data_IF_749454092219
#
_entry.id   IF_749454092219
#
_cell.length_a   1.000
_cell.length_b   1.000
_cell.length_c   1.000
_cell.angle_alpha   90.00
_cell.angle_beta   90.00
_cell.angle_gamma   90.00
#
_symmetry.space_group_name_H-M   'P 1'
#
loop_
_entity.id
_entity.type
_entity.pdbx_description
1 polymer ?
#
# COMPACT_ATOMS: atom_id res chain seq x y z
N UNK A 1 -0.74 15.20 47.22
CA UNK A 1 -1.45 16.32 46.50
C UNK A 1 -0.80 15.65 45.48
N UNK A 2 -0.59 14.41 44.27
CA UNK A 2 0.40 13.60 43.46
C UNK A 2 -0.65 13.89 41.88
N UNK A 3 -0.04 15.13 41.36
CA UNK A 3 -0.44 15.40 40.28
C UNK A 3 0.16 14.63 39.22
N UNK A 4 -0.81 13.96 38.62
CA UNK A 4 -1.00 12.96 37.31
C UNK A 4 -0.42 13.54 36.39
N UNK A 5 0.42 14.21 35.70
CA UNK A 5 0.61 14.50 34.36
C UNK A 5 0.40 13.63 33.05
N UNK A 6 -0.64 13.05 32.72
CA UNK A 6 -1.25 12.05 31.81
C UNK A 6 -0.58 13.29 30.59
N UNK A 7 0.69 12.88 30.04
CA UNK A 7 0.81 13.17 28.93
C UNK A 7 0.23 12.44 27.67
N UNK A 8 -0.67 12.88 27.38
CA UNK A 8 -1.30 12.36 26.00
C UNK A 8 -0.69 12.40 24.52
N UNK A 9 -0.14 10.77 24.92
CA UNK A 9 0.41 10.44 23.58
C UNK A 9 -0.25 9.22 23.20
N UNK A 10 -1.46 9.98 22.42
CA UNK A 10 -1.86 8.66 21.96
C UNK A 10 -1.42 7.71 21.00
N UNK A 11 -1.59 6.44 20.50
CA UNK A 11 -0.76 5.66 19.93
C UNK A 11 -0.48 6.20 18.42
N UNK A 12 0.93 6.46 18.35
CA UNK A 12 1.00 6.75 16.91
C UNK A 12 1.71 5.73 16.33
N UNK A 13 -0.42 5.91 15.16
CA UNK A 13 -0.56 5.49 14.08
C UNK A 13 0.90 5.15 13.02
N UNK A 14 1.69 3.97 13.42
CA UNK A 14 2.57 3.89 12.67
C UNK A 14 2.47 4.93 11.10
N UNK A 15 3.07 4.73 10.33
CA UNK A 15 3.34 5.24 8.53
C UNK A 15 2.73 4.58 8.07
N UNK A 16 2.81 3.30 7.96
CA UNK A 16 2.46 1.77 7.65
C UNK A 16 1.07 1.71 8.22
N UNK A 17 0.55 2.04 9.34
CA UNK A 17 -1.18 1.83 9.33
C UNK A 17 -1.91 2.95 8.80
N UNK A 18 -1.12 3.91 8.11
CA UNK A 18 -2.10 4.93 7.20
C UNK A 18 -2.32 3.93 5.71
N UNK A 19 -1.24 3.31 5.59
CA UNK A 19 -0.87 2.49 4.14
C UNK A 19 -1.71 1.01 3.80
N UNK A 20 -2.70 0.71 5.30
CA UNK A 20 -2.77 -0.33 5.18
C UNK A 20 -4.26 0.16 4.42
N UNK A 21 -4.98 -0.76 3.35
CA UNK A 21 -6.27 -1.03 2.64
C UNK A 21 -7.13 -1.87 3.76
N UNK A 22 -8.48 -1.26 3.96
CA UNK A 22 -9.73 -1.64 4.35
C UNK A 22 -10.14 -2.79 4.05
N UNK A 23 -9.78 -2.69 2.67
CA UNK A 23 -10.93 -3.27 1.47
C UNK A 23 -11.92 -2.37 1.16
N UNK A 24 -12.36 -1.62 1.73
CA UNK A 24 -13.75 0.14 1.76
C UNK A 24 -13.58 0.46 0.35
N UNK A 25 -14.21 0.70 -0.45
CA UNK A 25 -13.74 0.86 -1.90
C UNK A 25 -14.13 2.29 -1.74
N UNK A 26 -15.07 3.28 -0.60
CA UNK A 26 -15.43 4.67 0.06
C UNK A 26 -14.14 4.99 0.02
N UNK A 27 -12.96 4.32 0.71
CA UNK A 27 -11.86 4.95 0.91
C UNK A 27 -10.40 4.53 0.04
N UNK A 28 -11.20 3.96 -1.06
CA UNK A 28 -10.02 3.40 -2.15
C UNK A 28 -9.37 4.64 -2.85
N UNK A 29 -9.56 5.71 -3.03
CA UNK A 29 -8.70 6.90 -3.90
C UNK A 29 -8.04 6.99 -2.60
N UNK A 30 -8.66 7.74 -1.63
CA UNK A 30 -7.65 8.06 -0.94
C UNK A 30 -6.37 7.01 -0.54
N UNK A 31 -6.85 6.12 -0.21
CA UNK A 31 -5.39 5.22 -0.26
C UNK A 31 -4.76 4.63 -1.12
N UNK A 32 -5.13 4.96 -2.44
CA UNK A 32 -4.23 4.36 -3.49
C UNK A 32 -3.32 6.07 -3.25
N UNK A 33 -3.93 7.06 -3.17
CA UNK A 33 -2.84 8.45 -3.14
C UNK A 33 -1.79 8.12 -2.53
N UNK A 34 -1.87 7.66 -1.33
CA UNK A 34 -1.33 7.72 -0.17
C UNK A 34 -0.41 6.39 -0.67
N UNK A 35 -0.67 5.59 -0.81
CA UNK A 35 0.21 4.21 -1.41
C UNK A 35 1.46 4.66 -2.71
N UNK A 36 0.68 5.63 -3.93
CA UNK A 36 1.13 5.87 -4.71
C UNK A 36 2.61 7.00 -4.52
N UNK A 37 2.14 7.91 -3.57
CA UNK A 37 3.30 8.69 -2.87
C UNK A 37 4.04 7.54 -2.13
N UNK A 38 4.04 6.81 -1.12
CA UNK A 38 4.87 5.93 -0.67
C UNK A 38 5.95 5.03 -1.20
N UNK A 39 4.94 4.60 -3.13
CA UNK A 39 6.16 4.25 -3.70
C UNK A 39 6.49 4.66 -4.46
N UNK A 40 6.37 6.48 -4.76
CA UNK A 40 7.21 7.35 -5.18
C UNK A 40 8.60 7.38 -4.64
N UNK A 41 8.30 7.11 -3.31
CA UNK A 41 9.54 7.55 -2.40
C UNK A 41 10.43 5.99 -2.24
N UNK A 42 10.25 4.93 -2.77
CA UNK A 42 10.88 4.01 -3.21
C UNK A 42 11.17 3.78 -4.44
N UNK A 43 10.80 4.46 -5.34
CA UNK A 43 11.53 4.91 -6.80
C UNK A 43 10.20 3.78 -7.78
N UNK A 44 9.25 3.32 -7.19
CA UNK A 44 8.75 2.31 -7.47
C UNK A 44 7.44 2.64 -8.04
N UNK A 45 6.91 3.87 -8.10
CA UNK A 45 5.92 4.29 -8.52
C UNK A 45 5.64 4.62 -10.27
N UNK A 46 6.63 4.70 -10.97
CA UNK A 46 6.36 4.79 -12.69
C UNK A 46 6.39 3.35 -12.98
N UNK A 47 6.11 2.18 -11.77
CA UNK A 47 6.33 0.66 -12.38
C UNK A 47 5.19 0.50 -12.17
N UNK A 48 4.24 0.55 -11.24
CA UNK A 48 2.61 0.64 -10.81
C UNK A 48 1.93 1.70 -12.32
N UNK A 49 2.43 2.55 -12.43
CA UNK A 49 1.67 3.46 -13.33
C UNK A 49 1.94 2.88 -15.07
N UNK A 50 2.54 1.81 -15.07
CA UNK A 50 3.16 1.66 -16.49
C UNK A 50 2.11 0.98 -17.22
N UNK A 51 1.58 1.48 -18.73
CA UNK A 51 0.79 0.50 -19.16
C UNK A 51 1.39 -0.84 -20.14
N UNK A 52 0.00 -0.84 -20.64
CA UNK A 52 0.58 -2.31 -20.86
C UNK A 52 1.67 -2.97 -22.10
N UNK A 53 2.09 -1.70 -23.05
CA UNK A 53 3.58 -1.38 -23.96
C UNK A 53 4.47 -1.01 -23.31
N UNK A 54 4.36 -0.98 -21.72
CA UNK A 54 6.17 -0.38 -21.27
C UNK A 54 6.75 -1.72 -21.18
N UNK A 55 7.94 -1.86 -20.66
CA UNK A 55 8.92 -2.99 -21.15
C UNK A 55 9.42 -2.35 -19.39
N UNK A 56 8.40 -3.26 -18.38
CA UNK A 56 8.86 -3.06 -16.90
C UNK A 56 10.38 -3.97 -16.58
N UNK A 57 10.74 -3.12 -15.71
CA UNK A 57 11.90 -4.15 -15.07
C UNK A 57 11.47 -5.30 -14.25
N UNK A 58 11.99 -6.45 -14.25
CA UNK A 58 10.94 -7.71 -13.93
C UNK A 58 10.99 -7.39 -12.36
N UNK A 59 12.35 -7.16 -12.12
CA UNK A 59 13.02 -6.84 -10.40
C UNK A 59 12.24 -6.30 -9.86
N UNK A 60 12.04 -4.83 -10.42
CA UNK A 60 11.26 -3.80 -9.58
C UNK A 60 9.64 -4.15 -10.12
N UNK A 61 9.36 -4.85 -11.04
CA UNK A 61 7.99 -5.49 -10.44
C UNK A 61 7.52 -6.04 -9.54
N UNK A 62 8.34 -6.99 -9.71
CA UNK A 62 8.73 -8.24 -8.15
C UNK A 62 8.47 -7.38 -6.82
N UNK A 63 9.34 -5.89 -6.84
CA UNK A 63 9.67 -5.48 -5.50
C UNK A 63 8.45 -4.71 -5.20
N UNK A 64 7.74 -4.09 -6.48
CA UNK A 64 6.23 -3.31 -6.46
C UNK A 64 5.35 -4.54 -5.87
N UNK A 65 5.02 -5.52 -6.30
CA UNK A 65 4.02 -6.60 -6.11
C UNK A 65 4.42 -6.75 -4.45
N UNK A 66 5.47 -7.21 -4.09
CA UNK A 66 5.76 -7.84 -2.37
C UNK A 66 5.62 -6.13 -1.85
N UNK A 67 5.97 -4.84 -2.11
CA UNK A 67 5.38 -3.83 -1.37
C UNK A 67 4.10 -4.05 -1.60
N UNK A 68 3.26 -3.94 -2.02
CA UNK A 68 1.76 -4.02 -1.99
C UNK A 68 1.11 -4.98 -1.70
N UNK A 69 1.31 -6.12 -1.69
CA UNK A 69 1.05 -7.01 -0.38
C UNK A 69 0.73 -6.81 0.98
N UNK A 70 1.98 -5.93 0.93
CA UNK A 70 1.81 -5.49 2.90
C UNK A 70 0.94 -4.87 3.48
N UNK A 71 0.02 -4.10 2.55
CA UNK A 71 -0.66 -3.24 2.70
C UNK A 71 -2.07 -3.47 1.91
N UNK A 72 -2.42 -4.10 1.60
CA UNK A 72 -3.82 -4.93 1.45
C UNK A 72 -4.29 -6.15 2.56
N UNK A 73 -5.53 -6.06 2.71
CA UNK A 73 -6.13 -7.29 3.25
C UNK A 73 -6.51 -8.12 2.65
N UNK A 74 -6.52 -9.50 3.37
CA UNK A 74 -6.95 -10.70 3.04
C UNK A 74 -7.99 -10.54 2.04
N UNK A 75 -9.29 -9.85 1.57
CA UNK A 75 -10.27 -9.99 0.77
C UNK A 75 -9.18 -9.14 -0.83
N UNK A 76 -8.73 -7.93 -0.38
CA UNK A 76 -8.28 -7.21 -1.35
C UNK A 76 -6.59 -8.29 -1.85
N UNK A 77 -6.07 -8.89 -1.13
CA UNK A 77 -5.24 -9.46 -1.40
C UNK A 77 -6.07 -10.70 -2.24
N UNK A 78 -6.87 -11.09 -2.35
CA UNK A 78 -7.57 -12.20 -2.81
C UNK A 78 -7.96 -11.94 -4.12
N UNK A 79 -8.53 -10.76 -4.53
CA UNK A 79 -8.67 -10.05 -5.75
C UNK A 79 -7.32 -10.28 -6.62
N UNK A 80 -6.23 -9.21 -5.86
CA UNK A 80 -4.71 -9.68 -6.53
C UNK A 80 -4.22 -10.69 -7.17
N UNK A 81 -4.25 -11.16 -6.18
CA UNK A 81 -4.33 -12.87 -6.54
C UNK A 81 -4.83 -13.51 -7.57
N UNK A 82 -5.97 -13.10 -7.40
CA UNK A 82 -7.11 -14.02 -9.06
C UNK A 82 -6.69 -13.15 -10.27
N UNK A 83 -6.62 -12.01 -10.30
CA UNK A 83 -6.00 -11.35 -11.31
C UNK A 83 -4.63 -11.15 -11.69
N UNK A 84 -3.95 -11.53 -10.85
CA UNK A 84 -2.28 -11.96 -11.60
C UNK A 84 -2.02 -13.42 -11.91
N UNK A 85 -3.33 -14.16 -11.68
CA UNK A 85 -2.89 -15.66 -11.88
C UNK A 85 -3.74 -15.63 -13.44
N UNK A 86 -3.81 -15.03 -14.59
CA UNK A 86 -4.69 -15.20 -15.83
C UNK A 86 -3.96 -14.50 -16.86
N UNK A 87 -3.05 -14.22 -16.60
CA UNK A 87 -1.86 -13.31 -17.68
C UNK A 87 -0.95 -13.97 -17.80
N UNK A 88 -1.07 -15.26 -17.96
CA UNK A 88 0.40 -15.82 -18.62
C UNK A 88 1.02 -15.72 -20.05
#
# INVERSE_FOLDING_TARGET
>A
MANHTSTGYGPRATRFNRLLFSGDETNFEQWEVKFLGYMRLQKLKDTIDAGEDVDIDEEKNAEAYAELIQFLDDKSLSLVMRDAADDG
#
